data_IF_429159762634
#
_entry.id   IF_429159762634
#
_cell.length_a   1.000
_cell.length_b   1.000
_cell.length_c   1.000
_cell.angle_alpha   90.00
_cell.angle_beta   90.00
_cell.angle_gamma   90.00
#
_symmetry.space_group_name_H-M   'P 1'
#
loop_
_entity.id
_entity.type
_entity.pdbx_description
1 polymer ?
#
# COMPACT_ATOMS: atom_id res chain seq x y z
N UNK A 1 3.45 31.61 14.60
CA UNK A 1 2.20 30.55 14.92
C UNK A 1 2.05 29.45 13.87
N UNK A 2 2.93 28.49 14.37
CA UNK A 2 2.73 26.99 15.46
C UNK A 2 1.36 26.69 15.63
N UNK A 3 0.86 26.41 14.06
CA UNK A 3 -0.58 25.39 14.05
C UNK A 3 -0.64 24.17 12.96
N UNK A 4 1.15 23.34 12.71
CA UNK A 4 0.83 22.47 11.96
C UNK A 4 1.62 21.58 12.26
N UNK A 5 1.94 21.34 13.13
CA UNK A 5 2.78 20.01 13.96
C UNK A 5 1.66 19.10 14.97
N UNK A 6 0.14 19.02 14.83
CA UNK A 6 -0.37 18.39 15.71
C UNK A 6 -1.39 17.34 15.23
N UNK A 7 -1.52 17.13 13.87
CA UNK A 7 -2.23 16.27 12.66
C UNK A 7 -1.95 14.67 12.95
N UNK A 8 -0.56 14.57 12.90
CA UNK A 8 0.19 13.51 12.47
C UNK A 8 0.44 12.38 13.69
N UNK A 9 -0.14 12.76 14.94
CA UNK A 9 0.46 11.86 15.99
C UNK A 9 -0.85 11.06 16.53
N UNK A 10 -1.92 10.84 16.25
CA UNK A 10 -3.13 10.59 16.22
C UNK A 10 -3.52 8.84 16.27
N UNK A 11 -2.44 8.48 14.72
CA UNK A 11 -3.00 7.25 14.54
C UNK A 11 -2.35 5.73 15.32
N UNK A 12 -1.62 6.16 16.40
CA UNK A 12 -0.98 5.35 16.27
C UNK A 12 -1.45 3.67 17.65
N UNK A 13 -2.86 4.22 18.17
CA UNK A 13 -3.82 3.43 19.14
C UNK A 13 -4.99 2.90 18.86
N UNK A 14 -5.35 2.17 18.11
CA UNK A 14 -6.12 1.52 17.32
C UNK A 14 -5.91 -0.04 17.66
N UNK A 15 -7.07 -0.89 19.00
CA UNK A 15 -6.34 -1.67 19.10
C UNK A 15 -7.70 -3.02 18.19
N UNK A 16 -6.81 -3.94 17.73
CA UNK A 16 -7.16 -4.76 17.08
C UNK A 16 -8.42 -5.34 17.27
N UNK A 17 -9.62 -5.04 17.07
CA UNK A 17 -10.86 -6.10 17.43
C UNK A 17 -12.29 -5.55 15.85
N UNK A 18 -11.88 -5.17 15.18
CA UNK A 18 -12.80 -4.94 13.68
C UNK A 18 -11.80 -5.00 12.21
N UNK A 19 -12.37 -5.45 11.67
CA UNK A 19 -11.91 -5.46 9.94
C UNK A 19 -11.40 -3.97 9.65
N UNK A 20 -10.67 -3.64 10.66
CA UNK A 20 -10.31 -2.08 10.25
C UNK A 20 -8.64 -2.18 9.27
N UNK A 21 -8.78 -1.16 8.15
CA UNK A 21 -7.48 -0.93 7.40
C UNK A 21 -6.16 -0.72 8.22
N UNK A 22 -5.26 -1.83 8.18
CA UNK A 22 -3.95 -2.36 8.83
C UNK A 22 -3.14 -1.14 8.24
N UNK A 23 -2.99 -0.62 7.00
CA UNK A 23 -2.31 0.34 6.42
C UNK A 23 -2.70 1.09 5.65
N UNK A 24 -1.98 2.09 5.15
CA UNK A 24 -2.92 2.95 4.12
C UNK A 24 -1.40 3.45 3.65
N UNK A 25 -1.48 3.67 2.44
CA UNK A 25 -0.03 3.83 1.45
C UNK A 25 -0.73 4.63 0.26
N UNK A 26 0.32 6.16 -0.05
CA UNK A 26 0.05 6.83 -1.24
C UNK A 26 1.24 6.22 -2.22
N UNK A 27 0.69 6.40 -3.62
CA UNK A 27 1.45 6.23 -4.50
C UNK A 27 1.50 7.19 -5.51
N UNK A 28 2.85 7.81 -6.14
CA UNK A 28 2.61 8.62 -7.06
C UNK A 28 3.68 7.60 -8.60
N UNK A 29 3.25 7.68 -9.38
CA UNK A 29 4.28 7.93 -10.51
C UNK A 29 4.04 8.96 -11.83
N UNK A 30 5.02 8.90 -12.27
CA UNK A 30 5.23 10.33 -13.40
C UNK A 30 5.74 9.58 -14.58
N UNK A 31 4.97 9.37 -15.70
CA UNK A 31 5.59 8.60 -17.02
C UNK A 31 5.23 9.99 -18.48
N UNK A 32 6.11 9.81 -19.83
CA UNK A 32 5.76 10.39 -20.98
C UNK A 32 4.46 11.48 -21.06
N UNK A 33 3.48 10.17 -20.57
CA UNK A 33 1.77 10.81 -21.48
C UNK A 33 1.06 10.88 -20.28
N UNK A 34 1.23 9.95 -19.09
CA UNK A 34 0.39 10.40 -17.82
C UNK A 34 1.06 9.92 -16.91
N UNK A 35 0.72 10.65 -15.77
CA UNK A 35 0.69 10.63 -14.11
C UNK A 35 -0.26 10.16 -13.59
N UNK A 36 0.36 9.38 -12.97
CA UNK A 36 -0.81 8.45 -11.81
C UNK A 36 -0.59 8.74 -10.14
N UNK A 37 -1.51 9.05 -9.57
CA UNK A 37 -1.40 8.95 -8.04
C UNK A 37 -2.66 7.91 -7.63
N UNK A 38 -2.31 7.13 -6.87
CA UNK A 38 -3.01 6.15 -5.97
C UNK A 38 -2.79 6.22 -4.20
N UNK A 39 -3.94 5.33 -3.97
CA UNK A 39 -4.79 5.32 -2.81
C UNK A 39 -4.30 3.44 -2.17
N UNK A 40 -3.52 3.19 -1.77
CA UNK A 40 -3.91 1.57 -1.23
C UNK A 40 -4.42 1.31 0.19
N UNK A 41 -5.20 0.33 0.40
CA UNK A 41 -5.55 0.38 1.72
C UNK A 41 -5.22 -1.70 1.96
N UNK A 42 -4.46 -1.78 3.00
CA UNK A 42 -4.12 -2.99 3.71
C UNK A 42 -4.48 -3.46 4.53
N UNK A 43 -4.76 -4.92 4.42
CA UNK A 43 -5.46 -5.77 5.58
C UNK A 43 -4.35 -6.96 5.79
N UNK A 44 -3.69 -7.03 7.08
CA UNK A 44 -2.95 -8.21 6.97
C UNK A 44 -3.53 -9.52 7.52
N UNK A 45 -3.43 -10.88 7.12
CA UNK A 45 -3.84 -12.08 7.22
C UNK A 45 -3.56 -12.57 8.79
N UNK A 46 -2.96 -12.05 9.44
CA UNK A 46 -2.11 -12.18 10.66
C UNK A 46 -1.81 -13.74 10.68
N UNK A 47 -1.38 -13.87 9.25
CA UNK A 47 -0.65 -15.63 9.15
C UNK A 47 0.70 -15.63 8.55
N UNK A 48 1.34 -16.12 9.13
CA UNK A 48 2.98 -16.24 8.94
C UNK A 48 3.14 -17.61 9.07
N UNK A 49 4.15 -17.91 8.18
CA UNK A 49 4.74 -19.01 7.27
C UNK A 49 6.21 -19.27 7.08
N UNK A 50 6.84 -20.32 7.12
CA UNK A 50 7.81 -20.49 6.99
C UNK A 50 8.87 -19.73 7.94
N UNK A 51 8.48 -19.85 9.48
CA UNK A 51 8.99 -19.37 10.64
C UNK A 51 10.07 -19.90 11.18
N UNK A 52 10.89 -21.22 11.00
CA UNK A 52 12.02 -21.86 11.25
C UNK A 52 13.30 -21.20 11.34
N UNK A 53 13.47 -19.85 10.80
CA UNK A 53 14.71 -19.17 10.55
C UNK A 53 15.26 -17.26 10.75
N UNK A 54 15.61 -16.98 10.32
CA UNK A 54 15.21 -15.41 10.84
C UNK A 54 14.32 -14.92 9.54
N UNK A 55 13.61 -15.29 8.26
CA UNK A 55 13.01 -14.77 7.93
C UNK A 55 11.37 -15.39 7.83
N UNK A 56 10.22 -14.74 7.20
CA UNK A 56 8.67 -15.25 7.45
C UNK A 56 7.93 -14.93 6.19
N UNK A 57 7.38 -15.48 5.59
CA UNK A 57 6.32 -15.26 5.08
C UNK A 57 4.95 -14.67 5.40
N UNK A 58 4.81 -13.67 4.88
CA UNK A 58 3.26 -13.01 5.46
C UNK A 58 2.53 -12.82 4.04
N UNK A 59 1.25 -12.09 4.32
CA UNK A 59 0.36 -11.26 3.62
C UNK A 59 -0.52 -10.56 3.92
N UNK A 60 -1.29 -9.62 3.17
CA UNK A 60 -2.29 -9.17 3.33
C UNK A 60 -2.98 -9.11 1.83
N UNK A 61 -4.10 -8.48 1.98
CA UNK A 61 -5.65 -8.18 1.13
C UNK A 61 -4.76 -6.72 0.97
N UNK A 62 -4.63 -6.26 -0.31
CA UNK A 62 -4.21 -4.42 -1.02
C UNK A 62 -5.75 -4.36 -1.60
N UNK A 63 -6.61 -3.07 -1.11
CA UNK A 63 -7.07 -2.86 -2.26
C UNK A 63 -6.60 -0.96 -2.51
N UNK A 64 -6.53 -0.75 -4.06
CA UNK A 64 -5.95 0.45 -4.23
C UNK A 64 -7.07 1.05 -5.48
N UNK A 65 -7.47 2.53 -5.33
CA UNK A 65 -7.44 3.21 -6.23
C UNK A 65 -6.49 4.03 -6.67
N UNK A 66 -6.52 4.29 -7.64
CA UNK A 66 -5.87 4.85 -9.08
C UNK A 66 -6.84 5.84 -9.50
N UNK A 67 -5.59 6.80 -9.77
CA UNK A 67 -6.27 7.73 -11.17
C UNK A 67 -5.31 8.42 -11.87
N UNK A 68 -5.09 8.17 -13.29
CA UNK A 68 -4.11 8.14 -14.33
C UNK A 68 -4.98 10.01 -15.11
N UNK A 69 -3.98 10.81 -15.43
CA UNK A 69 -4.31 11.84 -15.94
C UNK A 69 -3.21 12.11 -17.05
N UNK A 70 -3.78 12.10 -18.23
CA UNK A 70 -2.66 12.53 -19.68
C UNK A 70 -2.76 13.47 -19.27
N UNK A 71 -1.01 13.73 -19.73
CA UNK A 71 -0.30 14.77 -20.19
C UNK A 71 -0.51 15.74 -21.66
N UNK A 72 -0.95 14.70 -22.35
CA UNK A 72 -1.49 15.22 -24.10
C UNK A 72 -2.03 15.97 -24.65
N UNK A 73 -2.58 16.55 -25.57
CA UNK A 73 -3.08 17.49 -26.18
C UNK A 73 -4.86 16.99 -26.11
N UNK A 74 -4.58 16.46 -25.97
CA UNK A 74 -6.34 15.65 -25.23
C UNK A 74 -6.18 15.68 -23.70
N UNK A 75 -6.51 16.54 -23.14
CA UNK A 75 -6.17 16.08 -21.52
C UNK A 75 -7.25 15.51 -20.44
N UNK A 76 -8.56 15.05 -21.82
CA UNK A 76 -10.04 14.97 -21.13
C UNK A 76 -10.42 13.49 -21.06
N UNK A 77 -9.27 12.48 -20.70
CA UNK A 77 -9.22 11.34 -20.52
C UNK A 77 -8.57 10.79 -18.76
N UNK A 78 -9.08 10.98 -17.99
CA UNK A 78 -8.81 10.92 -16.75
C UNK A 78 -9.46 9.05 -16.52
N UNK A 79 -8.23 8.83 -16.45
CA UNK A 79 -8.80 6.94 -15.83
C UNK A 79 -8.80 6.77 -14.67
N UNK A 80 -9.71 6.26 -14.21
CA UNK A 80 -9.88 5.46 -12.66
C UNK A 80 -9.66 4.42 -12.99
N UNK A 81 -8.99 3.40 -12.09
CA UNK A 81 -9.16 2.14 -11.56
C UNK A 81 -9.58 2.23 -10.08
N UNK A 82 -10.23 0.73 -9.72
CA UNK A 82 -9.89 0.65 -8.42
C UNK A 82 -9.63 -1.17 -8.45
N UNK A 83 -8.57 -1.39 -7.75
CA UNK A 83 -8.12 -3.07 -7.88
C UNK A 83 -7.78 -3.94 -6.07
N UNK A 84 -8.02 -5.09 -6.24
CA UNK A 84 -7.74 -5.93 -5.13
C UNK A 84 -6.79 -7.03 -5.19
N UNK A 85 -5.79 -7.23 -4.43
CA UNK A 85 -4.74 -8.32 -4.90
C UNK A 85 -4.41 -8.83 -3.27
N UNK A 86 -4.17 -10.44 -3.42
CA UNK A 86 -3.47 -10.74 -2.21
C UNK A 86 -2.24 -10.58 -2.77
N UNK A 87 -1.62 -10.09 -1.51
CA UNK A 87 -0.36 -9.88 -1.44
C UNK A 87 0.54 -10.41 -0.78
N UNK A 88 2.32 -11.37 -1.18
CA UNK A 88 2.45 -11.93 -0.44
C UNK A 88 4.14 -10.90 0.08
N UNK A 89 4.30 -11.17 1.28
CA UNK A 89 5.50 -10.08 1.93
C UNK A 89 6.55 -10.92 2.54
N UNK A 90 7.62 -11.37 1.77
CA UNK A 90 9.13 -11.86 2.66
C UNK A 90 9.74 -10.62 3.14
N UNK A 91 9.63 -10.67 4.54
CA UNK A 91 10.79 -9.88 5.72
C UNK A 91 11.24 -10.74 6.79
N UNK A 92 11.89 -9.81 7.06
CA UNK A 92 12.92 -10.50 8.78
C UNK A 92 11.88 -10.72 10.05
N UNK A 93 12.19 -11.41 10.90
CA UNK A 93 11.23 -11.55 12.19
C UNK A 93 11.62 -9.88 12.82
N UNK A 94 13.59 -10.22 13.17
CA UNK A 94 14.31 -8.98 13.49
C UNK A 94 14.63 -8.15 12.95
N UNK A 95 14.84 -6.82 12.96
CA UNK A 95 15.15 -5.88 12.17
C UNK A 95 16.43 -6.11 12.21
N UNK A 96 17.49 -6.28 11.25
CA UNK A 96 18.88 -5.69 10.90
C UNK A 96 19.37 -4.30 11.16
N UNK A 97 18.89 -3.72 11.90
CA UNK A 97 19.84 -2.26 12.29
C UNK A 97 18.37 -1.36 11.57
N UNK A 98 19.00 -0.05 11.29
CA UNK A 98 18.29 0.74 10.50
C UNK A 98 17.25 0.39 8.96
N UNK A 99 18.26 -0.91 8.47
CA UNK A 99 17.68 -1.29 7.47
C UNK A 99 16.87 -2.59 7.47
N UNK A 100 15.47 -2.45 6.76
CA UNK A 100 15.05 -3.93 7.03
C UNK A 100 14.11 -4.20 5.40
N UNK A 101 15.33 -5.09 4.82
CA UNK A 101 14.52 -5.57 3.42
C UNK A 101 13.54 -5.84 3.50
N UNK A 102 12.16 -6.35 2.44
CA UNK A 102 11.55 -6.90 2.12
C UNK A 102 11.44 -6.87 0.75
N UNK A 103 10.35 -8.37 0.05
CA UNK A 103 10.02 -8.77 -1.07
C UNK A 103 8.33 -8.58 -1.33
N UNK A 104 7.76 -8.38 -1.83
CA UNK A 104 6.59 -8.58 -2.26
C UNK A 104 6.01 -9.35 -3.70
N UNK A 105 5.46 -9.72 -3.58
CA UNK A 105 4.90 -10.22 -4.92
C UNK A 105 3.28 -10.44 -4.78
N UNK A 106 2.43 -9.49 -5.18
CA UNK A 106 0.79 -9.94 -5.36
C UNK A 106 0.26 -10.83 -6.70
N UNK A 107 -0.47 -10.90 -7.18
CA UNK A 107 -1.52 -11.15 -8.36
C UNK A 107 -3.07 -10.48 -8.18
N UNK A 108 -3.30 -9.71 -8.73
CA UNK A 108 -4.61 -9.13 -8.21
C UNK A 108 -5.73 -8.63 -9.41
N UNK A 109 -7.08 -8.63 -9.09
CA UNK A 109 -7.81 -7.78 -10.52
C UNK A 109 -7.62 -6.07 -10.24
N UNK A 110 -8.13 -5.83 -11.33
CA UNK A 110 -8.43 -4.54 -11.46
C UNK A 110 -9.63 -3.81 -12.35
N UNK A 111 -10.38 -3.50 -11.93
CA UNK A 111 -11.16 -2.27 -12.80
C UNK A 111 -10.86 -1.21 -13.40
N UNK A 112 -11.03 -0.92 -14.42
CA UNK A 112 -10.60 0.54 -15.39
C UNK A 112 -11.85 1.29 -15.78
N UNK A 113 -11.88 2.61 -15.89
CA UNK A 113 -13.28 3.05 -16.01
C UNK A 113 -13.00 4.11 -16.94
#
# INVERSE_FOLDING_TARGET
>A
MKKIAFALLACCTLNNTANAVDGIAFTGGHGPDANMVAVSLTWDWGKRWFTEGDWHLGGYWELTGAAWKGDGPSPEKELYAIGIAPVFRLQRFTPSGWLNPYAEAGIGAYQFS
#
